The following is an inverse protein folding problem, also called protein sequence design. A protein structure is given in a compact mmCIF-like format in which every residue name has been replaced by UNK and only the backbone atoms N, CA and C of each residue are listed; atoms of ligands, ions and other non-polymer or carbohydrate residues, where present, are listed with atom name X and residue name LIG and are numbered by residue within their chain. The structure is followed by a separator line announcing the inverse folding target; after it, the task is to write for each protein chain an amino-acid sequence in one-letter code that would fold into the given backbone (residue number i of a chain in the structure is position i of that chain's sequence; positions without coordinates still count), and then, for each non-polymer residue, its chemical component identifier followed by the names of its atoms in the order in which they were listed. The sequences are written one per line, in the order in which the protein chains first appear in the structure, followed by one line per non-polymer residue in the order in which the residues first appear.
data_IF_263617290530
#
_entry.id   IF_263617290530
#
_cell.length_a   1.000
_cell.length_b   1.000
_cell.length_c   1.000
_cell.angle_alpha   90.00
_cell.angle_beta   90.00
_cell.angle_gamma   90.00
#
_symmetry.space_group_name_H-M   'P 1'
#
loop_
_entity.id
_entity.type
_entity.pdbx_description
1 polymer ?
#
# COMPACT_ATOMS: atom_id res chain seq x y z
N UNK A 1 2.24 -10.31 -8.39
CA UNK A 1 3.15 -8.79 -8.10
C UNK A 1 2.61 -7.82 -7.56
N UNK A 2 0.98 -7.19 -8.10
CA UNK A 2 0.58 -6.28 -7.03
C UNK A 2 -0.47 -6.37 -6.28
N UNK A 3 -0.83 -8.26 -6.40
CA UNK A 3 -1.41 -8.59 -5.49
C UNK A 3 -3.21 -7.79 -4.86
N UNK A 4 -3.63 -7.82 -5.96
CA UNK A 4 -4.90 -7.03 -6.11
C UNK A 4 -6.36 -8.20 -5.52
N UNK A 5 -7.03 -7.82 -5.03
CA UNK A 5 -8.39 -8.58 -4.43
C UNK A 5 -9.37 -8.32 -5.60
N UNK A 6 -10.06 -8.57 -5.48
CA UNK A 6 -10.81 -8.89 -7.20
C UNK A 6 -11.93 -7.82 -7.59
N UNK A 7 -12.64 -6.76 -5.55
CA UNK A 7 -12.91 -5.89 -5.72
C UNK A 7 -12.07 -4.96 -5.94
N UNK A 8 -11.28 -4.89 -5.05
CA UNK A 8 -10.40 -3.71 -5.71
C UNK A 8 -9.98 -3.39 -6.72
N UNK A 9 -9.66 -4.77 -7.56
CA UNK A 9 -9.49 -4.55 -8.77
C UNK A 9 -10.36 -4.49 -10.46
N UNK A 10 -11.29 -4.46 -9.58
CA UNK A 10 -13.15 -3.89 -10.42
C UNK A 10 -12.80 -2.35 -10.16
N UNK A 11 -12.27 -1.73 -9.61
CA UNK A 11 -12.30 -0.33 -9.59
C UNK A 11 -11.30 -0.11 -10.56
N UNK A 12 -9.90 -0.37 -10.24
CA UNK A 12 -8.74 0.69 -10.64
C UNK A 12 -8.32 -0.50 -12.18
N UNK A 13 -8.54 -1.52 -12.25
CA UNK A 13 -8.33 -2.03 -13.95
C UNK A 13 -9.19 -1.34 -14.60
N UNK A 14 -8.69 -1.32 -15.94
CA UNK A 14 -9.16 -0.76 -17.18
C UNK A 14 -7.84 -1.91 -18.41
N UNK A 15 -9.48 -2.48 -19.31
CA UNK A 15 -10.96 -2.47 -18.51
C UNK A 15 -10.71 -3.41 -17.59
N UNK A 16 -12.35 -3.51 -17.23
CA UNK A 16 -12.45 -3.89 -15.54
C UNK A 16 -13.09 -5.61 -16.06
N UNK A 17 -13.86 -5.42 -16.90
CA UNK A 17 -14.20 -6.92 -17.64
C UNK A 17 -13.29 -8.37 -17.69
N UNK A 18 -11.97 -7.53 -17.51
CA UNK A 18 -10.60 -8.75 -17.70
C UNK A 18 -10.35 -9.18 -16.81
N UNK A 19 -10.88 -8.66 -15.32
CA UNK A 19 -10.64 -9.28 -13.93
C UNK A 19 -11.67 -9.78 -13.75
N UNK A 20 -11.01 -11.44 -13.33
CA UNK A 20 -11.67 -12.51 -13.13
C UNK A 20 -12.38 -13.13 -11.78
N UNK A 21 -13.29 -13.56 -11.96
CA UNK A 21 -13.82 -13.77 -10.12
C UNK A 21 -13.14 -15.07 -9.63
N UNK A 22 -12.58 -14.76 -8.35
CA UNK A 22 -12.00 -15.95 -7.84
C UNK A 22 -10.58 -15.71 -6.81
N UNK A 23 -10.70 -16.16 -6.03
CA UNK A 23 -9.34 -15.97 -4.59
C UNK A 23 -8.14 -16.11 -5.27
N UNK A 24 -7.27 -16.27 -6.16
CA UNK A 24 -6.29 -16.36 -6.82
C UNK A 24 -6.62 -15.99 -8.79
N UNK A 25 -6.01 -15.12 -9.03
CA UNK A 25 -5.45 -14.65 -10.83
C UNK A 25 -5.55 -16.12 -11.20
N UNK A 26 -5.77 -15.97 -12.21
CA UNK A 26 -5.17 -17.37 -13.23
C UNK A 26 -4.88 -16.68 -14.52
N UNK A 27 -3.38 -17.08 -15.11
CA UNK A 27 -3.29 -16.86 -16.66
C UNK A 27 -4.16 -15.82 -17.46
N UNK A 28 -4.98 -16.28 -17.56
CA UNK A 28 -6.47 -15.21 -18.57
C UNK A 28 -6.53 -14.01 -17.70
N UNK A 29 -6.75 -13.89 -16.39
CA UNK A 29 -7.01 -12.83 -15.86
C UNK A 29 -5.94 -11.46 -16.05
N UNK A 30 -6.42 -10.87 -16.40
CA UNK A 30 -5.53 -9.24 -15.98
C UNK A 30 -4.60 -8.90 -15.24
N UNK A 31 -4.73 -9.42 -14.33
CA UNK A 31 -4.36 -8.88 -12.74
C UNK A 31 -3.23 -9.79 -12.84
N UNK A 32 -2.80 -10.51 -13.68
CA UNK A 32 -1.56 -11.67 -13.86
C UNK A 32 -0.89 -10.58 -15.23
N UNK A 33 -1.28 -9.73 -15.43
CA UNK A 33 -0.49 -8.90 -16.32
C UNK A 33 0.59 -7.77 -15.86
N UNK A 34 1.92 -7.82 -16.54
CA UNK A 34 2.75 -6.67 -15.43
C UNK A 34 2.61 -5.58 -15.56
N UNK A 35 1.92 -5.01 -17.17
CA UNK A 35 1.61 -3.44 -17.63
C UNK A 35 0.61 -2.96 -16.93
N UNK A 36 -0.84 -3.87 -17.07
CA UNK A 36 -2.25 -3.38 -16.43
C UNK A 36 -2.45 -3.24 -15.07
N UNK A 37 -1.62 -4.05 -14.43
CA UNK A 37 -1.42 -4.43 -12.93
C UNK A 37 -0.03 -3.42 -12.25
N UNK A 38 0.66 -2.67 -12.81
CA UNK A 38 1.41 -1.46 -12.64
C UNK A 38 0.60 -0.31 -12.82
N UNK A 39 -0.28 -0.02 -14.14
CA UNK A 39 -0.96 0.84 -14.39
C UNK A 39 -2.37 0.92 -13.00
N UNK A 40 -3.13 -0.61 -12.94
CA UNK A 40 -3.80 -0.13 -11.72
C UNK A 40 -3.26 0.32 -10.19
N UNK A 41 -2.21 -0.32 -10.58
CA UNK A 41 -1.15 0.04 -8.73
C UNK A 41 -1.23 1.31 -8.35
N UNK A 42 -0.68 1.92 -9.84
CA UNK A 42 -0.56 3.49 -9.98
C UNK A 42 -1.75 4.40 -9.17
N UNK A 43 -3.10 3.54 -10.25
CA UNK A 43 -4.28 4.46 -9.90
C UNK A 43 -4.44 4.76 -8.77
N UNK A 44 -4.83 2.98 -8.21
CA UNK A 44 -4.88 2.93 -6.63
C UNK A 44 -4.19 3.69 -5.60
N UNK A 45 -3.03 4.10 -5.72
CA UNK A 45 -2.11 4.60 -5.19
C UNK A 45 -2.13 5.60 -5.07
N UNK A 46 -2.81 6.05 -6.40
CA UNK A 46 -2.79 7.67 -6.66
C UNK A 46 -4.12 8.35 -5.62
N UNK A 47 -5.32 7.42 -5.92
CA UNK A 47 -6.67 8.00 -5.31
C UNK A 47 -6.22 7.93 -3.72
N UNK A 48 -5.58 6.95 -2.59
CA UNK A 48 -4.98 7.04 -1.73
C UNK A 48 -4.56 8.06 -1.42
N UNK A 49 -3.01 8.57 -2.10
CA UNK A 49 -2.76 9.87 -1.89
C UNK A 49 -3.85 10.73 -1.50
N UNK A 50 -4.73 10.81 -2.69
CA UNK A 50 -5.81 11.96 -2.99
C UNK A 50 -6.53 12.26 -1.20
N UNK A 51 -6.89 10.53 -0.98
CA UNK A 51 -7.39 10.66 0.49
C UNK A 51 -6.78 11.19 2.05
N UNK A 52 -5.43 10.47 1.85
CA UNK A 52 -5.11 10.59 2.91
C UNK A 52 -3.66 11.63 3.12
N UNK A 53 -3.45 12.71 1.86
CA UNK A 53 -2.68 13.34 1.53
C UNK A 53 -0.98 12.96 1.03
N UNK A 54 -0.45 13.58 0.78
CA UNK A 54 1.10 14.00 0.13
C UNK A 54 2.19 14.40 0.95
N UNK A 55 1.72 14.59 2.32
CA UNK A 55 2.92 14.80 3.52
C UNK A 55 3.43 13.79 3.91
N UNK A 56 4.28 13.80 4.84
CA UNK A 56 5.23 12.54 5.02
C UNK A 56 4.41 12.11 6.36
N UNK A 57 3.28 12.55 6.92
CA UNK A 57 3.02 11.50 8.38
C UNK A 57 1.84 10.95 7.21
N UNK A 58 1.28 11.53 5.85
CA UNK A 58 0.22 10.89 5.09
C UNK A 58 0.67 9.88 3.93
N UNK A 59 1.68 9.80 3.79
CA UNK A 59 2.21 8.79 2.81
C UNK A 59 2.35 7.61 3.34
N UNK A 60 3.14 7.30 4.87
CA UNK A 60 2.38 5.87 5.65
C UNK A 60 1.65 5.53 5.83
N UNK A 61 0.14 6.49 5.34
CA UNK A 61 -1.08 5.48 5.69
C UNK A 61 -1.75 5.36 4.47
N UNK A 62 -1.25 6.17 3.43
CA UNK A 62 -1.30 5.17 2.16
C UNK A 62 -0.93 4.15 1.67
N UNK A 63 0.40 4.02 1.99
CA UNK A 63 1.22 2.88 2.19
C UNK A 63 0.07 1.57 3.05
N UNK A 64 0.26 1.68 3.64
CA UNK A 64 -0.74 0.68 4.77
C UNK A 64 -2.13 0.38 4.26
N UNK A 65 -2.37 1.53 3.80
CA UNK A 65 -3.72 1.17 2.92
C UNK A 65 -3.95 0.59 1.87
N UNK A 66 -3.20 0.64 1.18
CA UNK A 66 -2.71 -0.06 0.16
C UNK A 66 -2.94 -1.70 0.15
N UNK A 67 -1.78 -1.98 1.00
CA UNK A 67 -1.90 -3.31 1.88
C UNK A 67 -2.82 -3.84 2.72
N UNK A 68 -3.69 -3.42 3.37
CA UNK A 68 -5.00 -3.50 4.31
C UNK A 68 -6.23 -3.02 4.11
N UNK A 69 -6.61 -2.63 2.92
CA UNK A 69 -7.18 -1.88 2.08
C UNK A 69 -7.25 -0.56 3.00
N UNK A 70 -8.15 0.25 2.48
CA UNK A 70 -8.31 2.26 3.19
C UNK A 70 -9.48 1.76 4.40
N UNK A 71 -10.44 0.58 4.17
CA UNK A 71 -11.52 1.02 5.21
C UNK A 71 -10.94 0.07 6.40
N UNK A 72 -10.02 -0.73 6.27
CA UNK A 72 -9.52 -1.68 7.55
C UNK A 72 -8.38 -0.40 8.35
N UNK A 73 -7.77 0.00 7.42
CA UNK A 73 -6.23 1.12 7.84
C UNK A 73 -7.40 2.09 8.56
N UNK A 74 -8.23 2.75 7.98
CA UNK A 74 -9.02 4.02 8.42
C UNK A 74 -9.80 3.67 9.66
N UNK A 75 -10.43 2.44 9.67
CA UNK A 75 -10.96 1.81 11.23
C UNK A 75 -10.12 1.64 12.47
N UNK A 76 -8.86 1.06 11.83
CA UNK A 76 -7.84 0.64 12.50
C UNK A 76 -7.69 2.01 13.66
N UNK A 77 -7.08 2.73 12.65
CA UNK A 77 -6.77 4.73 13.07
C UNK A 77 -7.60 5.29 13.82
N UNK A 78 -8.99 4.90 13.58
CA UNK A 78 -10.26 5.13 14.51
C UNK A 78 -10.14 5.02 15.80
N UNK A 79 -9.93 3.96 16.20
CA UNK A 79 -9.43 2.69 17.33
C UNK A 79 -8.56 3.34 18.10
N UNK A 80 -7.13 3.35 17.43
CA UNK A 80 -6.47 4.36 18.14
C UNK A 80 -6.53 5.66 18.75
N UNK A 81 -7.44 6.58 17.96
CA UNK A 81 -7.73 7.82 18.63
C UNK A 81 -8.67 8.04 19.04
N UNK A 82 -9.95 7.05 19.27
CA UNK A 82 -10.94 6.52 20.14
C UNK A 82 -10.26 7.00 21.90
N UNK A 83 -9.38 6.72 21.87
CA UNK A 83 -8.66 6.53 23.37
C UNK A 83 -7.57 7.96 23.44
N UNK A 84 -7.45 8.23 22.62
CA UNK A 84 -6.79 9.57 22.51
C UNK A 84 -6.98 10.71 21.47
N UNK A 85 -8.09 11.53 21.69
CA UNK A 85 -8.19 12.48 20.31
C UNK A 85 -7.41 13.20 20.56
N UNK A 86 -6.26 13.67 21.36
CA UNK A 86 -5.17 14.62 21.27
C UNK A 86 -4.11 13.70 20.34
N UNK A 87 -3.84 12.72 19.47
CA UNK A 87 -2.80 11.74 19.27
C UNK A 87 -3.07 12.13 17.61
N UNK A 88 -2.06 12.35 17.06
CA UNK A 88 -1.92 12.71 15.33
C UNK A 88 -2.56 11.43 14.57
N UNK A 89 -3.13 12.33 13.62
CA UNK A 89 -3.59 11.03 12.51
C UNK A 89 -2.57 10.81 11.15
N UNK A 90 -1.51 9.88 12.04
CA UNK A 90 -0.61 9.08 11.37
C UNK A 90 -0.56 7.60 11.63
N UNK A 91 0.69 7.20 10.78
CA UNK A 91 0.67 5.99 11.03
C UNK A 91 1.87 5.42 12.51
N UNK A 92 2.28 6.35 12.76
CA UNK A 92 3.15 6.44 14.26
C UNK A 92 1.99 5.74 15.14
N UNK A 93 1.11 6.87 15.01
CA UNK A 93 -0.16 6.24 15.84
C UNK A 93 -1.09 5.27 15.86
N UNK A 94 -0.75 4.50 14.83
CA UNK A 94 -0.95 3.30 14.66
C UNK A 94 0.24 2.02 15.28
N UNK A 95 1.19 2.71 15.04
CA UNK A 95 2.19 1.54 15.43
C UNK A 95 2.65 1.79 17.10
N UNK A 96 1.96 2.87 17.77
CA UNK A 96 2.01 3.09 19.02
C UNK A 96 0.73 2.61 19.86
N UNK A 97 0.03 2.78 19.64
CA UNK A 97 -1.81 1.91 19.87
C UNK A 97 -1.84 0.68 19.64
N UNK A 98 -0.62 -0.23 18.94
CA UNK A 98 -0.61 -1.39 18.48
C UNK A 98 -1.58 -2.71 19.03
N UNK A 99 -1.77 -2.34 20.48
CA UNK A 99 -2.45 -3.36 21.65
C UNK A 99 -3.99 -3.44 21.49
N UNK A 100 -4.21 -2.35 20.66
CA UNK A 100 -5.76 -1.66 20.83
C UNK A 100 -6.25 -2.00 19.08
N UNK A 101 -5.20 -2.57 18.48
CA UNK A 101 -5.26 -2.98 16.61
C UNK A 101 -5.88 -4.27 16.67
N UNK A 102 -6.24 -4.78 15.73
CA UNK A 102 -6.39 -6.53 15.04
C UNK A 102 -5.62 -7.12 15.18
N UNK A 103 -5.05 -8.37 15.65
CA UNK A 103 -4.06 -8.98 15.44
C UNK A 103 -3.64 -9.18 14.04
N UNK A 104 -4.86 -9.36 13.14
CA UNK A 104 -4.07 -9.68 11.70
C UNK A 104 -3.49 -8.15 11.16
N UNK A 105 -4.30 -6.97 11.17
CA UNK A 105 -3.52 -5.80 11.18
C UNK A 105 -2.10 -5.83 11.30
N UNK A 106 -1.89 -5.68 12.58
CA UNK A 106 -0.28 -5.89 13.53
C UNK A 106 0.41 -6.94 12.92
N UNK A 107 -0.05 -7.42 12.82
CA UNK A 107 0.93 -8.98 11.69
C UNK A 107 1.55 -8.82 10.48
N UNK A 108 0.33 -7.89 9.34
CA UNK A 108 1.02 -7.67 8.20
C UNK A 108 1.33 -6.07 7.93
N UNK A 109 0.65 -4.82 8.38
CA UNK A 109 0.69 -3.55 8.18
C UNK A 109 1.87 -2.90 8.91
N UNK A 110 2.30 -3.38 9.88
CA UNK A 110 3.34 -3.58 10.61
C UNK A 110 5.04 -3.53 10.30
N UNK A 111 5.04 -4.55 9.23
CA UNK A 111 5.91 -4.78 8.84
C UNK A 111 5.90 -4.57 6.90
N UNK A 112 4.78 -4.07 6.85
CA UNK A 112 4.50 -3.84 5.07
C UNK A 112 5.09 -2.43 4.94
N UNK A 113 4.47 -1.30 5.76
CA UNK A 113 5.13 -0.22 5.46
C UNK A 113 6.22 0.03 5.55
N UNK A 114 7.06 -0.13 6.71
CA UNK A 114 8.89 -0.35 6.95
C UNK A 114 9.75 -1.26 6.07
N UNK A 115 8.87 -2.29 5.39
CA UNK A 115 9.63 -3.03 4.34
C UNK A 115 9.46 -1.92 3.14
N UNK A 116 8.55 -1.61 2.82
CA UNK A 116 8.31 -0.74 1.61
C UNK A 116 8.87 0.51 1.46
N UNK A 117 9.42 1.43 2.63
CA UNK A 117 10.30 2.65 2.52
C UNK A 117 12.30 1.84 3.06
N UNK A 118 12.29 0.46 3.53
CA UNK A 118 13.60 0.03 3.22
C UNK A 118 13.65 -0.18 1.55
N UNK A 119 12.59 -0.74 1.46
CA UNK A 119 12.94 -1.59 -0.56
C UNK A 119 13.37 0.27 -1.35
N UNK A 120 12.35 1.35 -0.68
CA UNK A 120 13.04 2.20 -1.37
C UNK A 120 14.35 3.20 -1.62
N UNK A 121 14.91 2.93 -0.20
CA UNK A 121 15.75 3.19 0.37
C UNK A 121 16.93 2.78 -0.77
N UNK A 122 16.81 1.08 -0.47
CA UNK A 122 17.65 0.26 -1.09
C UNK A 122 17.80 0.62 -3.06
N UNK A 123 16.72 1.07 -3.43
CA UNK A 123 15.91 1.26 -4.91
C UNK A 123 16.72 2.58 -4.82
N UNK A 124 16.79 3.36 -4.63
CA UNK A 124 17.59 4.44 -4.94
C UNK A 124 18.95 4.76 -4.37
N UNK A 125 19.36 3.76 -3.57
CA UNK A 125 20.86 3.48 -3.36
C UNK A 125 21.41 2.46 -3.63
N UNK A 126 21.15 2.04 -4.88
CA UNK A 126 21.43 0.50 -4.87
C UNK A 126 22.69 0.44 -4.71
N UNK A 127 23.69 1.00 -5.17
CA UNK A 127 25.62 0.45 -4.98
C UNK A 127 25.59 0.68 -3.70
N UNK A 128 25.22 1.44 -2.80
CA UNK A 128 25.20 1.17 -1.51
C UNK A 128 24.98 0.15 -0.86
N UNK A 129 24.29 -0.80 -1.31
CA UNK A 129 24.27 -2.43 -1.14
C UNK A 129 24.86 -2.99 -2.13
N UNK A 130 25.58 -3.34 -2.64
CA UNK A 130 26.46 -3.89 -3.41
C UNK A 130 25.47 -4.41 -4.59
N UNK A 131 24.55 -3.59 -5.09
CA UNK A 131 23.51 -3.92 -6.60
C UNK A 131 24.19 -2.81 -7.80
N UNK A 132 24.48 -3.66 -8.22
CA UNK A 132 25.18 -3.04 -9.99
C UNK A 132 23.74 -2.48 -10.96
N UNK A 133 22.78 -1.42 -10.26
CA UNK A 133 22.00 -1.14 -10.46
C UNK A 133 21.62 0.46 -10.51
N UNK A 134 21.14 1.25 -11.27
CA UNK A 134 21.26 2.51 -10.92
C UNK A 134 19.76 2.93 -10.15
N UNK A 135 19.97 4.14 -9.54
CA UNK A 135 18.90 4.47 -8.57
C UNK A 135 17.16 4.24 -9.48
N UNK A 136 16.38 4.04 -8.72
CA UNK A 136 14.76 3.65 -9.24
C UNK A 136 14.47 4.84 -9.71
N UNK A 137 14.88 6.38 -9.39
CA UNK A 137 13.86 7.77 -10.11
C UNK A 137 14.76 7.57 -11.26
N UNK A 138 16.20 7.18 -11.50
CA UNK A 138 16.49 7.52 -13.27
C UNK A 138 15.93 6.61 -14.53
N UNK A 139 14.59 5.91 -13.95
CA UNK A 139 13.79 5.79 -14.82
C UNK A 139 12.34 5.95 -14.58
N UNK A 140 12.07 7.13 -13.91
CA UNK A 140 10.74 7.91 -13.75
C UNK A 140 11.14 9.00 -14.51
N UNK A 141 10.96 8.96 -16.17
CA UNK A 141 10.52 9.85 -16.99
C UNK A 141 8.94 10.52 -17.09
#
# INVERSE_FOLDING_TARGET
MFQFTFATAKLHFVPSDGVIQGSSPSKPDIRCQPEPSARASASYMKALLGRFGTGPASVPLAIGSYNSGEGGLSSNLQKALDSNSGLPRDFWTLIANGDKLSKQFQAENFKYVPKFFAAAIVGENPQDFGLNLQPISTYSK
#
